data_IF_852513739050
#
_entry.id   IF_852513739050
#
_cell.length_a   1.000
_cell.length_b   1.000
_cell.length_c   1.000
_cell.angle_alpha   90.00
_cell.angle_beta   90.00
_cell.angle_gamma   90.00
#
_symmetry.space_group_name_H-M   'P 1'
#
loop_
_entity.id
_entity.type
_entity.pdbx_description
1 polymer ?
#
# COMPACT_ATOMS: atom_id res chain seq x y z
N UNK A 1 -2.44 45.72 38.52
CA UNK A 1 -1.79 44.82 38.39
C UNK A 1 -2.83 43.95 37.43
N UNK A 2 -2.81 44.03 36.21
CA UNK A 2 -3.88 42.99 35.93
C UNK A 2 -3.78 41.61 34.85
N UNK A 3 -4.59 40.64 35.57
CA UNK A 3 -4.12 39.75 34.67
C UNK A 3 -3.77 38.93 33.74
N UNK A 4 -2.45 38.68 33.51
CA UNK A 4 -2.53 38.42 32.30
C UNK A 4 -2.43 36.61 31.64
N UNK A 5 -4.06 36.27 32.45
CA UNK A 5 -3.70 35.04 32.57
C UNK A 5 -4.66 33.94 31.24
N UNK A 6 -5.44 34.67 30.67
CA UNK A 6 -5.75 34.33 29.47
C UNK A 6 -5.62 34.51 28.07
N UNK A 7 -4.05 34.91 28.02
CA UNK A 7 -3.13 35.19 26.68
C UNK A 7 -2.63 34.00 25.72
N UNK A 8 -3.07 32.95 26.15
CA UNK A 8 -2.68 31.51 25.72
C UNK A 8 -3.81 30.87 24.76
N UNK A 9 -4.39 31.74 23.56
CA UNK A 9 -4.76 31.36 22.32
C UNK A 9 -3.59 30.20 21.72
N UNK A 10 -4.05 28.97 22.80
CA UNK A 10 -3.00 27.64 22.00
C UNK A 10 -2.80 28.04 20.71
N UNK A 11 -1.45 28.33 20.29
CA UNK A 11 -1.21 28.11 18.45
C UNK A 11 -0.98 26.77 17.98
N UNK A 12 -2.38 26.22 17.92
CA UNK A 12 -3.08 25.03 17.21
C UNK A 12 -2.85 25.14 15.68
N UNK A 13 -1.93 26.29 15.40
CA UNK A 13 -2.28 26.68 13.86
C UNK A 13 -1.15 25.75 13.01
N UNK A 14 -0.04 25.09 14.01
CA UNK A 14 0.66 24.01 13.66
C UNK A 14 0.21 22.80 13.70
N UNK A 15 -1.02 22.52 13.75
CA UNK A 15 -1.42 21.26 13.67
C UNK A 15 -0.96 20.69 11.92
N UNK A 16 -0.14 20.50 11.65
CA UNK A 16 0.06 20.13 10.04
C UNK A 16 -0.49 18.27 10.46
N UNK A 17 -1.94 18.89 9.20
CA UNK A 17 -2.95 17.66 9.28
C UNK A 17 -1.82 16.23 8.56
N UNK A 18 -2.15 15.43 9.38
CA UNK A 18 -1.44 14.11 8.77
C UNK A 18 -1.28 14.29 7.35
N UNK A 19 0.05 14.14 6.53
CA UNK A 19 -0.02 14.52 5.31
C UNK A 19 -0.75 13.00 4.66
N UNK A 20 -1.52 13.08 3.72
CA UNK A 20 -2.33 11.84 3.59
C UNK A 20 -1.55 11.53 2.56
N UNK A 21 -1.34 9.96 3.07
CA UNK A 21 -0.58 9.09 2.24
C UNK A 21 -0.97 8.87 0.87
N UNK A 22 -0.30 9.59 0.11
CA UNK A 22 -0.56 9.22 -1.58
C UNK A 22 -0.78 7.74 -1.46
N UNK A 23 -1.54 7.02 -1.68
CA UNK A 23 -1.45 5.70 -2.06
C UNK A 23 -0.29 5.09 -3.00
N UNK A 24 0.63 4.48 -2.42
CA UNK A 24 1.81 3.97 -3.56
C UNK A 24 1.27 3.22 -4.44
N UNK A 25 1.77 2.97 -5.72
CA UNK A 25 1.14 2.32 -6.94
C UNK A 25 1.91 0.91 -6.70
N UNK A 26 1.28 -0.03 -5.62
CA UNK A 26 2.05 -1.19 -5.56
C UNK A 26 1.39 -2.40 -6.23
N UNK A 27 1.86 -3.51 -7.01
CA UNK A 27 1.43 -4.30 -7.61
C UNK A 27 0.48 -5.53 -6.66
N UNK A 28 0.08 -5.48 -7.91
CA UNK A 28 -1.10 -6.39 -6.97
C UNK A 28 -0.58 -7.75 -6.82
N UNK A 29 -0.82 -8.17 -5.43
CA UNK A 29 -0.75 -9.73 -4.91
C UNK A 29 -2.09 -10.40 -4.44
N UNK A 30 -1.89 -11.46 -4.82
CA UNK A 30 -2.38 -12.54 -4.25
C UNK A 30 -2.11 -13.52 -3.64
N UNK A 31 -3.02 -14.15 -2.83
CA UNK A 31 -2.89 -15.67 -1.82
C UNK A 31 -2.26 -16.98 -2.70
N UNK A 32 -3.03 -16.86 -3.81
CA UNK A 32 -3.14 -18.57 -4.55
C UNK A 32 -2.86 -17.93 -5.86
N UNK A 33 -2.21 -18.80 -6.61
CA UNK A 33 -1.77 -18.97 -7.99
C UNK A 33 -3.04 -18.79 -9.04
N UNK A 34 -4.10 -19.29 -8.56
CA UNK A 34 -5.24 -19.76 -9.26
C UNK A 34 -5.92 -18.20 -9.75
N UNK A 35 -5.91 -17.61 -8.48
CA UNK A 35 -6.68 -15.90 -8.52
C UNK A 35 -5.52 -15.04 -9.23
N UNK A 36 -4.25 -14.87 -9.20
CA UNK A 36 -3.05 -14.73 -10.13
C UNK A 36 -3.52 -14.79 -11.38
N UNK A 37 -3.46 -15.96 -11.96
CA UNK A 37 -4.16 -16.15 -13.41
C UNK A 37 -5.21 -15.52 -13.77
N UNK A 38 -6.74 -15.74 -13.36
CA UNK A 38 -7.98 -15.33 -13.15
C UNK A 38 -7.64 -13.86 -13.59
N UNK A 39 -6.61 -12.95 -12.65
CA UNK A 39 -6.70 -11.58 -12.48
C UNK A 39 -6.34 -11.71 -13.93
N UNK A 40 -5.03 -11.64 -14.26
CA UNK A 40 -4.14 -11.66 -15.79
C UNK A 40 -4.94 -12.03 -16.85
N UNK A 41 -5.94 -13.31 -17.19
CA UNK A 41 -6.74 -13.37 -18.12
C UNK A 41 -7.51 -12.29 -18.13
N UNK A 42 -8.37 -11.58 -16.65
CA UNK A 42 -9.62 -10.46 -17.05
C UNK A 42 -8.42 -9.25 -17.63
N UNK A 43 -7.00 -9.28 -17.40
CA UNK A 43 -6.16 -7.58 -17.96
C UNK A 43 -5.65 -8.31 -19.14
N UNK A 44 -6.41 -9.43 -19.85
CA UNK A 44 -5.44 -9.77 -21.30
C UNK A 44 -3.65 -9.90 -21.29
N UNK A 45 -3.62 -10.25 -20.01
CA UNK A 45 -2.26 -9.99 -19.71
C UNK A 45 -0.88 -11.22 -20.56
N UNK A 46 -0.62 -11.33 -21.52
CA UNK A 46 -0.13 -12.10 -22.60
C UNK A 46 1.57 -13.00 -21.96
N UNK A 47 2.59 -11.74 -21.45
CA UNK A 47 3.80 -12.27 -21.37
C UNK A 47 3.81 -12.05 -19.66
N UNK A 48 3.59 -12.85 -18.95
CA UNK A 48 4.44 -12.50 -17.49
C UNK A 48 4.52 -13.71 -16.77
N UNK A 49 5.38 -13.72 -15.35
CA UNK A 49 5.30 -14.54 -14.62
C UNK A 49 5.06 -14.33 -13.16
N UNK A 50 4.87 -15.78 -12.79
CA UNK A 50 4.36 -15.70 -11.14
C UNK A 50 5.60 -15.73 -10.11
N UNK A 51 5.86 -14.83 -9.05
CA UNK A 51 7.02 -14.96 -8.33
C UNK A 51 6.22 -14.53 -6.83
N UNK A 52 6.52 -15.09 -6.17
CA UNK A 52 6.18 -15.69 -4.75
C UNK A 52 7.25 -14.62 -3.65
N UNK A 53 6.26 -13.98 -3.35
CA UNK A 53 7.90 -12.77 -1.85
C UNK A 53 7.39 -13.28 -1.01
N UNK A 54 6.81 -14.70 -0.84
CA UNK A 54 7.56 -15.61 0.49
C UNK A 54 8.41 -16.10 0.39
N UNK A 55 9.16 -16.94 1.41
CA UNK A 55 10.32 -18.21 1.34
C UNK A 55 9.31 -19.19 1.19
N UNK A 56 9.92 -20.12 0.29
CA UNK A 56 9.62 -21.46 0.12
C UNK A 56 8.69 -21.81 1.30
N UNK A 57 9.71 -21.48 2.61
CA UNK A 57 8.80 -22.08 4.24
C UNK A 57 7.93 -21.58 4.33
N UNK A 58 7.10 -20.20 3.85
CA UNK A 58 6.39 -20.06 4.42
C UNK A 58 5.03 -20.61 3.98
N UNK A 59 3.87 -21.23 5.34
CA UNK A 59 3.10 -21.59 4.98
C UNK A 59 1.37 -20.44 4.47
N UNK A 60 1.85 -19.55 3.99
CA UNK A 60 1.58 -17.94 3.23
C UNK A 60 2.10 -17.83 2.30
N UNK A 61 1.45 -18.23 0.95
CA UNK A 61 1.90 -17.53 -0.30
C UNK A 61 1.50 -16.53 -0.23
N UNK A 62 2.15 -15.51 -1.31
CA UNK A 62 2.38 -13.80 -1.36
C UNK A 62 2.73 -13.79 -3.04
N UNK A 63 1.97 -13.68 -3.87
CA UNK A 63 1.87 -14.37 -5.33
C UNK A 63 1.98 -12.68 -6.58
N UNK A 64 2.94 -12.34 -6.94
CA UNK A 64 2.48 -10.97 -8.00
C UNK A 64 2.97 -11.68 -9.46
N UNK A 65 2.27 -10.57 -9.72
CA UNK A 65 2.51 -10.99 -11.45
C UNK A 65 3.80 -9.95 -12.01
N UNK A 66 4.82 -10.44 -12.42
CA UNK A 66 5.21 -9.56 -13.11
C UNK A 66 5.06 -9.13 -14.26
N UNK A 67 5.43 -8.75 -14.93
CA UNK A 67 5.29 -8.19 -16.53
C UNK A 67 6.61 -8.42 -17.27
N UNK A 68 6.54 -9.60 -17.76
CA UNK A 68 8.48 -9.62 -18.80
C UNK A 68 8.17 -8.70 -19.91
N UNK A 69 9.26 -8.37 -20.02
CA UNK A 69 9.60 -7.48 -21.17
C UNK A 69 9.85 -7.97 -22.12
#
# INVERSE_FOLDING_TARGET
>A
MGSRYFSKRTEFKNMKMAKQRRPRHRPKSFKTEAAAKKWVEANKITKYTLRNLKSSESKSKKIVVVLSK
#
